data_IF_490381182325
#
_entry.id   IF_490381182325
#
_cell.length_a   1.000
_cell.length_b   1.000
_cell.length_c   1.000
_cell.angle_alpha   90.00
_cell.angle_beta   90.00
_cell.angle_gamma   90.00
#
_symmetry.space_group_name_H-M   'P 1'
#
loop_
_entity.id
_entity.type
_entity.pdbx_description
1 polymer ?
#
# COMPACT_ATOMS: atom_id res chain seq x y z
N UNK A 1 -11.00 -76.43 -24.31
CA UNK A 1 -10.26 -75.64 -23.66
C UNK A 1 -9.80 -74.48 -25.22
N UNK A 2 -9.65 -73.73 -25.12
CA UNK A 2 -9.19 -72.47 -26.07
C UNK A 2 -8.78 -71.31 -25.44
N UNK A 3 -7.61 -71.42 -24.83
CA UNK A 3 -7.20 -69.80 -24.13
C UNK A 3 -7.15 -69.02 -25.53
N UNK A 4 -7.58 -67.56 -25.52
CA UNK A 4 -7.60 -66.85 -26.58
C UNK A 4 -6.43 -65.46 -25.54
N UNK A 5 -5.37 -65.18 -25.68
CA UNK A 5 -4.69 -64.35 -25.09
C UNK A 5 -5.06 -62.66 -25.95
N UNK A 6 -5.47 -61.68 -24.42
CA UNK A 6 -5.57 -60.44 -24.97
C UNK A 6 -4.25 -59.87 -25.50
N UNK A 7 -4.65 -59.20 -26.92
CA UNK A 7 -3.33 -58.10 -27.16
C UNK A 7 -3.65 -57.00 -26.63
N UNK A 8 -2.76 -56.31 -25.93
CA UNK A 8 -2.94 -55.14 -25.13
C UNK A 8 -2.25 -54.14 -26.44
N UNK A 9 -2.97 -53.43 -26.86
CA UNK A 9 -3.21 -52.03 -27.59
C UNK A 9 -2.30 -50.89 -26.92
N UNK A 10 -1.15 -51.08 -26.41
CA UNK A 10 -0.13 -49.75 -26.36
C UNK A 10 -0.54 -48.65 -27.17
N UNK A 11 -1.20 -47.52 -27.00
CA UNK A 11 -1.21 -46.13 -27.67
C UNK A 11 0.03 -45.22 -27.76
N UNK A 12 0.65 -44.90 -28.11
CA UNK A 12 2.06 -43.52 -27.91
C UNK A 12 1.16 -42.16 -26.99
N UNK A 13 1.05 -41.77 -26.22
CA UNK A 13 0.69 -40.52 -25.60
C UNK A 13 1.64 -39.79 -26.38
N UNK A 14 0.96 -39.07 -27.15
CA UNK A 14 2.01 -37.78 -27.52
C UNK A 14 2.07 -36.75 -26.81
N UNK A 15 3.00 -36.25 -25.57
CA UNK A 15 2.88 -35.60 -25.14
C UNK A 15 3.68 -33.59 -25.86
N UNK A 16 2.44 -33.24 -26.35
CA UNK A 16 2.74 -31.93 -27.22
C UNK A 16 3.49 -30.96 -25.95
N UNK A 17 4.54 -30.54 -25.93
CA UNK A 17 4.85 -29.89 -25.01
C UNK A 17 4.43 -28.28 -25.51
N UNK A 18 3.58 -27.67 -25.41
CA UNK A 18 3.37 -26.75 -25.24
C UNK A 18 4.38 -25.68 -24.46
N UNK A 19 5.34 -25.23 -25.33
CA UNK A 19 6.09 -23.71 -24.87
C UNK A 19 5.20 -22.91 -24.61
N UNK A 20 4.70 -22.45 -23.52
CA UNK A 20 3.99 -21.24 -22.76
C UNK A 20 4.73 -20.28 -22.72
N UNK A 21 5.11 -19.73 -23.73
CA UNK A 21 5.74 -18.39 -23.55
C UNK A 21 5.05 -17.34 -22.97
N UNK A 22 5.23 -17.02 -21.85
CA UNK A 22 4.67 -16.33 -20.87
C UNK A 22 5.12 -14.72 -21.74
N UNK A 23 4.54 -14.31 -22.61
CA UNK A 23 4.35 -12.83 -23.29
C UNK A 23 4.62 -11.99 -21.85
N UNK A 24 5.50 -11.70 -21.18
CA UNK A 24 6.02 -10.71 -19.88
C UNK A 24 5.27 -9.32 -20.95
N UNK A 25 4.29 -8.53 -21.16
CA UNK A 25 3.88 -7.44 -21.18
C UNK A 25 4.43 -6.35 -20.42
N UNK A 26 5.69 -6.18 -20.56
CA UNK A 26 6.33 -5.07 -19.95
C UNK A 26 6.54 -3.27 -20.34
N UNK A 27 5.85 -2.54 -19.74
CA UNK A 27 5.67 -1.42 -20.54
C UNK A 27 6.80 -0.88 -19.40
N UNK A 28 7.83 -0.06 -20.49
CA UNK A 28 9.29 0.68 -19.77
C UNK A 28 8.62 2.06 -19.98
N UNK A 29 8.83 2.68 -18.59
CA UNK A 29 8.85 4.15 -18.35
C UNK A 29 10.00 5.27 -17.78
N UNK A 30 10.01 6.16 -18.40
CA UNK A 30 11.59 6.96 -18.09
C UNK A 30 11.24 7.75 -17.24
N UNK A 31 11.50 7.66 -16.03
CA UNK A 31 10.90 8.60 -14.32
C UNK A 31 11.84 9.18 -14.33
N UNK A 32 13.32 9.34 -14.83
CA UNK A 32 14.12 10.46 -14.32
C UNK A 32 14.75 11.30 -16.05
N UNK A 33 14.02 11.68 -16.07
CA UNK A 33 14.13 12.35 -17.58
C UNK A 33 15.19 13.65 -17.55
N UNK A 34 15.94 14.06 -18.72
CA UNK A 34 17.09 14.25 -18.79
C UNK A 34 18.17 14.35 -17.56
N UNK A 35 18.05 13.07 -16.47
CA UNK A 35 19.72 12.29 -16.13
C UNK A 35 20.23 11.09 -17.11
N UNK A 36 21.11 11.39 -17.25
CA UNK A 36 21.90 10.04 -17.15
C UNK A 36 22.45 9.29 -16.21
N UNK A 37 22.10 8.40 -15.98
CA UNK A 37 21.95 7.51 -14.71
C UNK A 37 23.05 6.37 -15.06
N UNK A 38 24.52 6.61 -14.32
CA UNK A 38 25.51 5.74 -14.62
C UNK A 38 25.17 4.71 -13.59
N UNK A 39 25.00 4.68 -12.28
CA UNK A 39 24.83 3.50 -11.36
C UNK A 39 23.77 4.10 -10.81
N UNK A 40 22.78 3.36 -9.68
CA UNK A 40 22.06 3.67 -9.11
C UNK A 40 21.42 2.44 -7.79
N UNK A 41 20.86 2.87 -6.92
CA UNK A 41 20.77 1.79 -6.05
C UNK A 41 19.21 2.15 -5.26
N UNK A 42 18.46 1.40 -4.40
CA UNK A 42 17.22 2.01 -3.83
C UNK A 42 17.49 1.54 -2.75
N UNK A 43 16.42 2.80 -1.58
CA UNK A 43 16.94 2.90 -0.37
C UNK A 43 15.88 3.69 0.03
N UNK A 44 15.85 3.84 1.18
CA UNK A 44 14.46 4.54 2.28
C UNK A 44 15.54 5.24 2.78
N UNK A 45 16.05 6.45 2.67
CA UNK A 45 16.40 7.48 3.14
C UNK A 45 16.15 8.52 4.07
N UNK A 46 14.77 8.67 4.22
CA UNK A 46 13.87 9.40 4.90
C UNK A 46 13.04 9.09 5.84
N UNK A 47 13.01 7.47 5.89
CA UNK A 47 12.24 6.66 6.98
C UNK A 47 10.64 6.51 6.63
N UNK A 48 10.64 6.33 5.70
CA UNK A 48 9.23 6.79 4.72
C UNK A 48 8.32 5.17 4.36
N UNK A 49 9.04 4.23 4.79
CA UNK A 49 8.80 3.15 4.64
C UNK A 49 8.90 2.63 2.93
N UNK A 50 9.42 3.84 2.30
CA UNK A 50 9.72 3.69 0.56
C UNK A 50 11.32 3.67 0.11
N UNK A 51 11.90 3.19 -1.12
CA UNK A 51 13.00 3.60 -1.24
C UNK A 51 12.95 4.43 -2.28
N UNK A 52 13.70 5.53 -2.09
CA UNK A 52 14.35 6.56 -3.31
C UNK A 52 14.97 5.50 -4.07
N UNK A 53 15.78 6.64 -5.06
CA UNK A 53 16.37 6.43 -6.07
C UNK A 53 17.92 7.16 -5.65
N UNK A 54 18.72 6.37 -5.35
CA UNK A 54 20.06 7.04 -4.91
C UNK A 54 20.77 6.76 -6.09
N UNK A 55 21.29 7.94 -6.88
CA UNK A 55 21.87 7.40 -8.72
C UNK A 55 23.02 8.38 -8.46
N UNK A 56 24.09 8.48 -9.64
CA UNK A 56 25.09 8.68 -10.19
C UNK A 56 24.69 9.20 -11.31
N UNK A 57 24.73 11.04 -11.66
CA UNK A 57 24.68 11.40 -12.67
C UNK A 57 25.77 10.56 -13.84
N UNK A 58 26.01 11.13 -15.31
CA UNK A 58 27.39 11.29 -16.55
C UNK A 58 28.52 11.94 -15.89
N UNK A 59 28.25 12.97 -14.83
CA UNK A 59 29.35 13.36 -14.23
C UNK A 59 29.97 13.08 -12.56
N UNK A 60 29.70 12.08 -12.35
CA UNK A 60 30.07 11.22 -11.24
C UNK A 60 29.12 12.29 -10.04
N UNK A 61 28.24 13.08 -10.52
CA UNK A 61 27.26 13.93 -9.49
C UNK A 61 26.51 12.50 -8.59
N UNK A 62 26.48 12.54 -7.01
CA UNK A 62 25.59 12.01 -6.24
C UNK A 62 23.98 12.31 -6.10
N UNK A 63 22.91 11.99 -6.61
CA UNK A 63 21.44 12.43 -6.26
C UNK A 63 20.63 11.55 -5.62
N UNK A 64 19.89 12.25 -5.30
CA UNK A 64 18.31 11.29 -5.11
C UNK A 64 17.43 11.58 -5.47
N UNK A 65 16.41 11.23 -6.07
CA UNK A 65 15.18 10.81 -6.73
C UNK A 65 14.53 10.47 -5.80
N UNK A 66 13.46 11.77 -4.84
CA UNK A 66 12.40 11.82 -4.14
C UNK A 66 11.25 10.69 -3.99
N UNK A 67 10.62 9.73 -3.39
CA UNK A 67 9.67 8.65 -3.70
C UNK A 67 8.09 9.88 -3.26
N UNK A 68 7.69 10.80 -3.64
CA UNK A 68 6.85 11.58 -3.33
C UNK A 68 5.60 11.07 -3.06
N UNK A 69 5.47 9.80 -3.07
CA UNK A 69 4.25 8.96 -3.66
C UNK A 69 3.37 9.05 -1.71
N UNK A 70 3.90 10.28 -1.14
CA UNK A 70 3.43 10.75 0.10
C UNK A 70 3.09 11.92 -0.19
N UNK A 71 2.13 12.78 0.41
CA UNK A 71 1.96 14.32 0.63
C UNK A 71 2.87 14.41 1.42
N UNK A 72 3.57 15.30 0.99
CA UNK A 72 4.96 16.47 1.54
C UNK A 72 4.04 16.45 2.92
N UNK A 73 2.56 16.71 2.81
CA UNK A 73 1.78 17.66 3.85
C UNK A 73 0.53 16.75 4.27
N UNK A 74 0.83 16.46 5.56
CA UNK A 74 -0.30 15.86 6.16
C UNK A 74 -1.80 16.47 6.04
N UNK A 75 -2.13 17.62 5.86
CA UNK A 75 -2.95 18.82 5.89
C UNK A 75 -3.69 18.47 4.50
N UNK A 76 -3.33 17.82 3.67
CA UNK A 76 -4.02 17.93 2.08
C UNK A 76 -5.19 16.90 2.59
N UNK A 77 -4.97 15.95 4.16
CA UNK A 77 -6.07 14.91 4.15
C UNK A 77 -7.45 15.72 5.07
N UNK A 78 -7.44 16.52 5.32
CA UNK A 78 -8.35 17.68 5.92
C UNK A 78 -9.77 17.23 5.38
N UNK A 79 -10.87 17.37 5.99
CA UNK A 79 -11.96 17.07 5.66
C UNK A 79 -12.23 15.93 4.08
N UNK A 80 -11.37 14.99 4.25
CA UNK A 80 -10.96 13.48 3.41
C UNK A 80 -11.60 12.38 4.28
N UNK A 81 -12.24 11.58 3.49
CA UNK A 81 -12.48 10.06 3.65
C UNK A 81 -12.51 9.73 2.81
N UNK A 82 -12.09 7.97 3.61
CA UNK A 82 -11.49 6.62 3.11
C UNK A 82 -11.89 5.55 3.24
N UNK A 83 -12.51 4.89 2.14
CA UNK A 83 -12.80 3.11 2.46
C UNK A 83 -11.72 2.23 2.51
N UNK A 84 -11.21 2.14 3.70
CA UNK A 84 -9.87 1.29 3.84
C UNK A 84 -10.42 -0.10 3.34
N UNK A 85 -11.62 -0.53 3.48
CA UNK A 85 -12.57 -1.82 2.99
C UNK A 85 -14.00 -1.25 2.81
N UNK A 86 -14.88 -2.25 1.99
CA UNK A 86 -16.24 -1.99 1.74
C UNK A 86 -17.06 -1.63 3.23
N UNK A 87 -16.43 -2.02 4.26
CA UNK A 87 -16.90 -1.95 5.39
C UNK A 87 -16.16 -0.62 6.24
N UNK A 88 -14.64 -0.47 6.56
CA UNK A 88 -14.16 0.09 7.39
C UNK A 88 -13.80 1.54 6.60
N UNK A 89 -14.21 2.61 7.03
CA UNK A 89 -14.23 3.91 6.47
C UNK A 89 -13.19 4.46 8.15
N UNK A 90 -12.29 5.82 7.00
CA UNK A 90 -11.63 6.42 7.70
C UNK A 90 -11.51 7.98 7.62
N UNK A 91 -12.07 8.59 8.48
CA UNK A 91 -12.09 9.86 7.69
C UNK A 91 -11.10 11.15 8.60
N UNK A 92 -10.71 11.84 8.27
CA UNK A 92 -10.18 13.03 8.50
C UNK A 92 -11.23 14.11 9.00
N UNK A 93 -10.86 14.86 9.66
CA UNK A 93 -11.64 16.13 10.05
C UNK A 93 -10.98 17.20 9.84
N UNK A 94 -10.38 18.00 11.22
CA UNK A 94 -9.69 18.87 11.15
C UNK A 94 -8.50 18.89 11.54
N UNK A 95 -7.71 19.66 11.39
CA UNK A 95 -6.25 20.47 12.30
C UNK A 95 -6.41 19.96 13.64
N UNK A 96 -5.40 18.91 14.50
CA UNK A 96 -5.97 19.56 15.78
C UNK A 96 -4.52 20.50 16.67
N UNK A 97 -5.15 20.86 17.16
CA UNK A 97 -4.48 22.50 17.72
C UNK A 97 -4.25 21.83 19.32
N UNK A 98 -3.10 22.36 19.60
CA UNK A 98 -1.86 22.85 18.27
C UNK A 98 -0.91 22.17 18.26
N UNK A 99 -1.42 21.85 16.87
CA UNK A 99 -0.21 20.95 15.71
C UNK A 99 -0.42 20.66 14.54
N UNK A 100 0.52 20.03 13.59
CA UNK A 100 0.21 19.34 12.42
C UNK A 100 -0.75 17.92 12.30
N UNK A 101 -1.34 17.64 13.40
CA UNK A 101 -1.89 16.41 13.66
C UNK A 101 -3.60 16.84 12.95
N UNK A 102 -3.94 15.72 12.58
CA UNK A 102 -5.19 15.61 12.50
C UNK A 102 -6.05 14.84 13.33
N UNK A 103 -7.57 15.56 13.70
CA UNK A 103 -8.44 14.82 14.33
C UNK A 103 -8.81 14.10 13.07
N UNK A 104 -9.19 12.42 13.84
CA UNK A 104 -9.81 11.23 12.64
C UNK A 104 -11.08 10.71 13.72
N UNK A 105 -11.91 10.04 12.67
CA UNK A 105 -12.58 9.05 12.93
C UNK A 105 -12.55 7.78 12.15
N UNK A 106 -12.32 6.66 12.83
CA UNK A 106 -12.22 5.89 12.03
C UNK A 106 -13.75 4.88 12.46
N UNK A 107 -14.71 4.29 11.60
CA UNK A 107 -15.60 3.68 11.74
C UNK A 107 -15.99 1.81 10.92
N UNK A 108 -16.30 0.93 11.21
CA UNK A 108 -16.97 0.19 11.05
C UNK A 108 -18.84 0.25 10.46
N UNK A 109 -19.06 0.42 9.26
CA UNK A 109 -20.04 0.95 8.73
C UNK A 109 -20.64 -0.47 7.90
N UNK A 110 -22.17 -0.63 7.70
CA UNK A 110 -22.85 -1.96 6.63
C UNK A 110 -24.09 -1.63 6.58
N UNK A 111 -24.36 -1.59 5.54
CA UNK A 111 -25.75 -0.55 4.69
C UNK A 111 -26.13 0.31 5.81
N UNK A 112 -25.12 1.14 5.84
CA UNK A 112 -25.85 2.69 6.44
C UNK A 112 -25.52 3.05 7.75
N UNK A 113 -25.83 1.64 8.64
CA UNK A 113 -25.41 1.53 9.77
C UNK A 113 -23.79 1.82 10.36
N UNK A 114 -23.66 2.65 11.55
CA UNK A 114 -22.09 2.40 12.24
C UNK A 114 -22.12 1.20 13.45
N UNK A 115 -21.89 0.38 13.44
CA UNK A 115 -21.28 -0.81 14.21
C UNK A 115 -20.09 -0.54 14.99
N UNK A 116 -19.28 -0.03 14.53
CA UNK A 116 -18.09 0.46 15.52
C UNK A 116 -17.28 1.88 15.10
N UNK A 117 -17.44 2.75 16.30
CA UNK A 117 -15.92 4.02 15.83
C UNK A 117 -15.40 4.12 17.23
N UNK A 118 -14.29 5.03 16.79
CA UNK A 118 -13.28 5.28 17.32
C UNK A 118 -12.66 6.87 16.91
N UNK A 119 -12.21 7.57 18.10
CA UNK A 119 -11.83 8.68 17.49
C UNK A 119 -10.19 8.67 17.77
N UNK A 120 -9.77 9.71 17.33
CA UNK A 120 -7.96 9.87 17.50
C UNK A 120 -7.45 10.93 16.62
N UNK A 121 -6.36 10.64 16.57
CA UNK A 121 -5.14 11.79 15.88
C UNK A 121 -4.34 10.80 15.15
N UNK A 122 -4.08 11.98 13.36
CA UNK A 122 -3.31 11.09 12.61
C UNK A 122 -2.47 12.07 12.67
N UNK A 123 -0.69 11.63 12.96
CA UNK A 123 0.36 11.95 13.30
C UNK A 123 1.34 11.91 12.10
N UNK A 124 2.17 12.20 11.46
CA UNK A 124 3.13 12.36 10.77
C UNK A 124 4.24 11.77 11.48
N UNK A 125 5.21 10.59 11.42
CA UNK A 125 6.00 9.86 12.04
C UNK A 125 6.73 8.92 10.89
N UNK A 126 8.32 9.90 10.40
CA UNK A 126 9.47 9.11 10.13
C UNK A 126 8.75 8.51 8.53
N UNK A 127 8.36 9.49 7.93
CA UNK A 127 7.87 9.10 6.89
C UNK A 127 6.50 9.10 6.15
N UNK A 128 6.03 7.71 7.62
CA UNK A 128 4.11 7.22 7.61
C UNK A 128 3.65 8.45 7.99
N UNK A 129 2.35 8.46 7.97
CA UNK A 129 1.42 8.79 8.83
C UNK A 129 0.45 7.65 10.05
N UNK A 130 0.63 7.81 11.08
CA UNK A 130 0.38 7.08 12.21
C UNK A 130 -1.03 7.68 12.67
N UNK A 131 -2.05 7.09 12.66
CA UNK A 131 -3.38 6.98 13.44
C UNK A 131 -3.42 6.36 14.45
N UNK A 132 -3.50 6.88 15.62
CA UNK A 132 -3.68 6.32 17.21
C UNK A 132 -5.10 6.83 17.60
N UNK A 133 -6.30 6.00 17.31
CA UNK A 133 -7.58 5.71 17.71
C UNK A 133 -7.60 5.17 19.38
N UNK A 134 -8.59 5.95 20.17
CA UNK A 134 -8.70 5.49 21.41
C UNK A 134 -7.49 5.48 22.47
N UNK A 135 -6.36 6.29 21.74
CA UNK A 135 -5.47 6.72 22.85
C UNK A 135 -4.37 5.98 22.96
N UNK A 136 -4.13 4.56 22.68
CA UNK A 136 -2.95 3.83 22.58
C UNK A 136 -1.28 3.86 21.99
N UNK A 137 -1.10 5.18 22.36
CA UNK A 137 0.37 5.79 22.20
C UNK A 137 1.41 4.13 21.53
N UNK A 138 1.89 4.26 20.46
CA UNK A 138 2.72 3.30 19.96
C UNK A 138 2.07 1.78 19.73
N UNK A 139 0.80 2.56 19.60
CA UNK A 139 0.19 0.86 18.81
C UNK A 139 -0.87 1.46 17.64
N UNK A 140 -0.90 2.12 16.78
CA UNK A 140 -1.78 3.04 15.90
C UNK A 140 -2.88 1.84 15.08
N UNK A 141 -3.89 2.36 15.31
CA UNK A 141 -4.92 1.46 14.45
C UNK A 141 -4.65 1.63 12.95
N UNK A 142 -4.03 2.66 12.28
CA UNK A 142 -3.99 3.20 10.90
C UNK A 142 -2.84 3.24 10.73
N UNK A 143 -1.73 2.38 10.05
CA UNK A 143 -0.29 3.06 9.46
C UNK A 143 -0.65 3.12 8.20
N UNK A 144 -0.46 3.94 7.25
CA UNK A 144 -0.31 4.48 5.73
C UNK A 144 1.17 4.84 5.30
N UNK A 145 1.15 3.92 4.48
CA UNK A 145 2.76 4.20 4.32
C UNK A 145 2.66 4.25 2.26
N UNK A 146 1.38 4.67 1.53
CA UNK A 146 1.22 5.39 0.80
C UNK A 146 -0.05 6.09 0.52
N UNK A 147 0.23 7.50 0.16
CA UNK A 147 -1.17 8.13 0.00
C UNK A 147 -0.52 9.01 -1.04
N UNK A 148 -2.04 9.47 -2.12
CA UNK A 148 -2.44 10.26 -3.07
C UNK A 148 -3.41 10.49 -3.07
N UNK A 149 -3.94 11.74 -2.73
CA UNK A 149 -4.62 12.68 -2.73
C UNK A 149 -5.77 12.48 -3.63
N UNK A 150 -4.61 13.05 -4.88
CA UNK A 150 -5.14 13.55 -6.48
C UNK A 150 -5.36 11.87 -6.80
N UNK A 151 -4.69 11.20 -6.60
CA UNK A 151 -5.39 9.82 -7.51
C UNK A 151 -6.71 8.80 -6.31
N UNK A 152 -7.06 9.21 -5.50
CA UNK A 152 -7.68 9.06 -4.45
C UNK A 152 -7.15 7.70 -3.95
N UNK A 153 -6.04 7.60 -3.93
CA UNK A 153 -5.24 5.80 -3.20
C UNK A 153 -4.51 6.51 -2.09
N UNK A 154 -4.66 5.21 -1.60
CA UNK A 154 -4.13 4.98 0.07
C UNK A 154 -3.77 3.61 0.57
N UNK A 155 -2.73 3.19 0.63
CA UNK A 155 -2.02 2.03 1.27
C UNK A 155 -1.53 1.75 2.86
N UNK A 156 -1.78 0.88 3.31
CA UNK A 156 -0.72 0.89 4.56
C UNK A 156 -1.57 -0.39 5.33
N UNK A 157 -1.98 -0.36 6.55
CA UNK A 157 -2.27 -1.54 7.38
C UNK A 157 -3.29 -0.61 8.23
N UNK A 158 -4.17 -1.61 8.53
CA UNK A 158 -5.26 -1.24 10.16
C UNK A 158 -5.36 -2.26 10.60
N UNK A 159 -6.28 -1.81 11.91
CA UNK A 159 -6.47 -3.05 12.99
C UNK A 159 -7.72 -2.96 13.25
N UNK A 160 -8.63 -3.88 14.08
CA UNK A 160 -9.89 -3.35 14.32
C UNK A 160 -9.79 -2.56 15.42
N UNK A 161 -10.18 -1.67 15.87
CA UNK A 161 -10.29 -0.78 17.06
C UNK A 161 -10.98 -1.06 18.53
N UNK A 162 -11.83 -2.41 18.21
CA UNK A 162 -12.21 -2.80 19.53
C UNK A 162 -11.72 -3.64 20.63
N UNK A 163 -10.77 -4.27 19.99
CA UNK A 163 -10.15 -5.26 20.93
C UNK A 163 -8.21 -4.65 21.17
N UNK A 164 -7.67 -4.72 22.18
CA UNK A 164 -6.39 -4.22 22.30
C UNK A 164 -5.14 -4.87 21.79
N UNK A 165 -5.61 -6.17 21.35
CA UNK A 165 -4.82 -7.13 20.35
C UNK A 165 -5.03 -7.67 19.34
N UNK A 166 -5.65 -6.40 18.87
CA UNK A 166 -6.11 -6.61 16.67
C UNK A 166 -5.25 -7.14 16.05
N UNK A 167 -5.00 -7.93 15.31
CA UNK A 167 -4.41 -8.43 14.21
C UNK A 167 -4.46 -6.98 13.77
N UNK A 168 -3.58 -6.84 12.73
CA UNK A 168 -2.76 -5.85 11.44
C UNK A 168 -3.61 -6.83 10.23
N UNK A 169 -4.30 -5.73 9.39
CA UNK A 169 -4.43 -6.16 7.93
C UNK A 169 -3.74 -5.45 7.17
N UNK A 170 -3.32 -6.06 5.76
CA UNK A 170 -3.28 -4.55 4.53
C UNK A 170 -4.46 -4.13 3.85
N UNK A 171 -4.49 -3.13 4.04
CA UNK A 171 -5.34 -2.09 2.91
C UNK A 171 -4.95 -1.37 1.95
N UNK A 172 -5.58 -1.13 1.02
CA UNK A 172 -5.59 -0.52 -0.87
C UNK A 172 -7.09 0.08 -0.37
N UNK A 173 -6.88 1.56 0.33
CA UNK A 173 -7.87 2.39 0.20
C UNK A 173 -8.32 3.22 -0.85
N UNK A 174 -9.53 3.80 -0.84
CA UNK A 174 -9.45 4.50 -1.60
C UNK A 174 -10.53 5.62 -1.33
N UNK A 175 -10.35 6.72 -1.77
CA UNK A 175 -10.91 7.88 -1.07
C UNK A 175 -12.81 7.94 -1.47
N UNK A 176 -13.50 8.25 -1.06
CA UNK A 176 -15.01 8.33 -1.27
C UNK A 176 -15.47 9.54 -1.64
#
# INVERSE_FOLDING_TARGET
MLITKSKALCLPLLFLSYNAVAENDFSVETILSGHQVSQFALGDTDGDGRDEIIFLDQYGTMKIARNFANPSSINMLTNTRWSLTDNWKLQFLDQAYPGTDIRVRMTYEHNGNVFKSGVGVATKQDGKIEININGYGGNPAVTINYLSVSNGAMKGNYKDIQYSNSRSFPMNAQMD
#
